data_IF_939418826065
#
_entry.id   IF_939418826065
#
_cell.length_a   1.000
_cell.length_b   1.000
_cell.length_c   1.000
_cell.angle_alpha   90.00
_cell.angle_beta   90.00
_cell.angle_gamma   90.00
#
_symmetry.space_group_name_H-M   'P 1'
#
loop_
_entity.id
_entity.type
_entity.pdbx_description
1 polymer ?
#
# COMPACT_ATOMS: atom_id res chain seq x y z
N UNK A 1 -1.69 9.70 9.84
CA UNK A 1 -0.72 9.68 8.93
C UNK A 1 -1.59 10.21 7.81
N UNK A 2 -0.90 11.24 7.39
CA UNK A 2 -1.53 11.99 6.16
C UNK A 2 -0.82 12.21 4.48
N UNK A 3 -2.03 11.43 4.01
CA UNK A 3 -0.96 11.18 2.77
C UNK A 3 -2.12 11.85 1.88
N UNK A 4 -0.73 12.68 0.63
CA UNK A 4 -1.60 13.02 -0.40
C UNK A 4 -2.04 12.08 -1.49
N UNK A 5 -3.46 12.51 -2.01
CA UNK A 5 -4.41 11.58 -2.92
C UNK A 5 -4.14 12.24 -4.06
N UNK A 6 -3.56 13.79 -4.10
CA UNK A 6 -3.55 14.65 -5.52
C UNK A 6 -3.88 15.99 -6.06
N UNK A 7 -4.20 16.36 -6.51
CA UNK A 7 -4.50 17.97 -6.78
C UNK A 7 -6.10 17.38 -7.53
N UNK A 8 -6.76 18.70 -6.97
CA UNK A 8 -8.00 19.25 -7.30
C UNK A 8 -7.88 20.96 -7.78
N UNK A 9 -9.40 21.69 -8.18
CA UNK A 9 -9.41 22.94 -8.68
C UNK A 9 -9.22 23.89 -7.24
N UNK A 10 -9.05 23.32 -6.25
CA UNK A 10 -8.92 24.40 -4.52
C UNK A 10 -7.71 23.52 -4.02
N UNK A 11 -6.93 23.65 -4.85
CA UNK A 11 -5.19 22.44 -4.31
C UNK A 11 -5.37 21.37 -3.90
N UNK A 12 -4.61 21.23 -3.35
CA UNK A 12 -3.67 19.54 -3.14
C UNK A 12 -4.83 19.05 -2.01
N UNK A 13 -5.02 17.71 -2.38
CA UNK A 13 -5.58 16.72 -1.39
C UNK A 13 -5.25 16.09 -0.44
N UNK A 14 -5.83 15.59 0.77
CA UNK A 14 -5.32 15.14 1.61
C UNK A 14 -5.78 13.77 2.03
N UNK A 15 -5.22 12.56 2.74
CA UNK A 15 -6.15 11.76 3.65
C UNK A 15 -5.29 11.48 4.79
N UNK A 16 -6.18 11.09 5.44
CA UNK A 16 -5.41 11.03 7.07
C UNK A 16 -6.10 9.46 7.53
N UNK A 17 -5.65 8.47 7.76
CA UNK A 17 -5.28 7.46 7.84
C UNK A 17 -5.12 6.92 9.15
N UNK A 18 -5.28 8.56 10.23
CA UNK A 18 -5.31 7.82 11.85
C UNK A 18 -6.54 7.77 12.36
N UNK A 19 -7.96 8.18 11.87
CA UNK A 19 -8.93 7.88 11.91
C UNK A 19 -9.97 7.25 11.12
N UNK A 20 -9.71 7.17 9.81
CA UNK A 20 -10.11 6.30 8.86
C UNK A 20 -9.03 5.01 8.15
N UNK A 21 -8.67 4.34 8.61
CA UNK A 21 -7.29 3.26 8.41
C UNK A 21 -7.59 2.80 7.08
N UNK A 22 -8.90 2.44 6.73
CA UNK A 22 -9.14 1.54 5.15
C UNK A 22 -9.65 2.80 4.30
N UNK A 23 -8.67 2.68 3.08
CA UNK A 23 -8.92 2.66 1.73
C UNK A 23 -9.34 2.01 1.16
N UNK A 24 -10.14 2.06 0.75
CA UNK A 24 -11.17 1.48 -0.90
C UNK A 24 -10.97 2.15 -2.49
N UNK A 25 -10.17 1.44 -2.84
CA UNK A 25 -10.07 1.99 -4.17
C UNK A 25 -10.13 1.11 -5.26
N UNK A 26 -11.52 1.93 -6.36
CA UNK A 26 -11.77 1.13 -7.42
C UNK A 26 -11.76 1.80 -8.44
N UNK A 27 -11.51 1.30 -9.98
CA UNK A 27 -11.74 2.01 -11.00
C UNK A 27 -11.76 0.52 -12.20
N UNK A 28 -11.94 1.42 -13.31
CA UNK A 28 -11.38 0.38 -14.86
C UNK A 28 -10.09 0.39 -15.76
N UNK A 29 -9.96 -0.57 -16.35
CA UNK A 29 -8.54 0.01 -16.40
C UNK A 29 -8.24 1.23 -17.55
N UNK A 30 -6.93 1.94 -17.12
CA UNK A 30 -6.64 3.02 -17.28
C UNK A 30 -7.47 4.50 -16.84
N UNK A 31 -7.89 3.92 -15.71
CA UNK A 31 -8.36 5.13 -14.92
C UNK A 31 -7.71 5.84 -13.51
N UNK A 32 -6.68 4.98 -13.21
CA UNK A 32 -5.20 5.55 -13.07
C UNK A 32 -5.42 5.04 -11.94
N UNK A 33 -5.53 3.78 -11.50
CA UNK A 33 -5.81 3.18 -9.89
C UNK A 33 -4.11 2.63 -9.45
N UNK A 34 -3.82 2.14 -10.54
CA UNK A 34 -2.14 1.56 -10.21
C UNK A 34 -1.10 2.90 -10.05
N UNK A 35 -1.30 4.17 -11.00
CA UNK A 35 -0.60 5.04 -10.30
C UNK A 35 -0.65 5.69 -9.12
N UNK A 36 -2.08 5.62 -8.67
CA UNK A 36 -2.47 6.20 -7.38
C UNK A 36 -1.75 4.84 -5.90
N UNK A 37 -1.48 3.65 -6.21
CA UNK A 37 -1.33 3.14 -5.84
C UNK A 37 0.06 3.04 -5.84
N UNK A 38 0.78 3.41 -6.76
CA UNK A 38 2.23 3.25 -6.49
C UNK A 38 2.77 5.14 -5.80
N UNK A 39 2.09 5.88 -6.23
CA UNK A 39 2.36 7.13 -5.37
C UNK A 39 1.85 7.46 -3.78
N UNK A 40 1.06 6.27 -3.35
CA UNK A 40 0.84 6.10 -2.04
C UNK A 40 1.62 5.78 -2.00
N UNK A 41 2.66 4.11 -2.15
CA UNK A 41 3.95 3.85 -1.89
C UNK A 41 5.15 4.81 -1.72
N UNK A 42 5.37 5.30 -2.74
CA UNK A 42 6.25 6.51 -2.77
C UNK A 42 6.20 7.04 -1.45
N UNK A 43 4.80 7.76 -1.45
CA UNK A 43 4.68 9.24 -0.57
C UNK A 43 5.44 8.28 0.75
N UNK A 44 4.82 6.93 1.13
CA UNK A 44 5.61 6.09 2.56
C UNK A 44 6.82 5.54 2.63
N UNK A 45 7.31 5.58 1.64
CA UNK A 45 8.57 5.09 1.17
C UNK A 45 10.06 6.11 1.11
N UNK A 46 9.89 7.11 1.00
CA UNK A 46 10.35 8.89 0.84
C UNK A 46 10.41 9.12 2.15
N UNK A 47 9.58 8.84 3.03
CA UNK A 47 8.68 9.94 4.39
C UNK A 47 9.37 8.79 5.39
N UNK A 48 10.83 9.57 5.94
CA UNK A 48 11.59 9.09 6.91
C UNK A 48 11.08 8.74 8.20
N UNK A 49 9.48 9.35 8.28
CA UNK A 49 8.60 8.93 9.77
C UNK A 49 8.16 7.85 9.12
N UNK A 50 7.77 6.86 8.42
CA UNK A 50 7.08 6.31 7.98
C UNK A 50 8.56 4.64 7.88
N UNK A 51 9.40 4.89 7.96
CA UNK A 51 10.88 4.38 8.17
C UNK A 51 10.78 2.56 8.91
N UNK A 52 10.09 2.99 9.86
CA UNK A 52 9.74 1.78 10.96
C UNK A 52 8.39 0.93 10.51
N UNK A 53 7.71 1.34 9.43
CA UNK A 53 6.07 0.45 8.94
C UNK A 53 6.87 -0.67 8.44
N UNK A 54 5.85 -1.77 8.75
CA UNK A 54 5.96 -2.84 7.98
C UNK A 54 4.87 -2.82 6.86
N UNK A 55 5.72 -3.17 6.00
CA UNK A 55 4.91 -3.66 4.45
C UNK A 55 4.09 -4.83 4.24
N UNK A 56 3.11 -5.77 3.82
CA UNK A 56 2.45 -6.18 3.32
C UNK A 56 1.71 -5.99 1.90
N UNK A 57 2.56 -5.79 1.01
CA UNK A 57 2.45 -6.22 -0.12
C UNK A 57 1.44 -7.62 -1.13
N UNK A 58 0.24 -7.23 -1.19
CA UNK A 58 -0.10 -8.44 -2.26
C UNK A 58 -0.41 -8.02 -3.46
N UNK A 59 -0.32 -9.15 -4.32
CA UNK A 59 -0.42 -8.64 -6.13
C UNK A 59 -1.34 -9.94 -6.05
N UNK A 60 -2.46 -9.53 -6.56
CA UNK A 60 -3.20 -10.56 -7.00
C UNK A 60 -3.20 -11.18 -8.75
N UNK A 61 -2.51 -10.07 -9.44
CA UNK A 61 -2.57 -10.53 -10.60
C UNK A 61 -0.64 -10.52 -11.62
N UNK A 62 0.37 -9.64 -10.49
CA UNK A 62 1.63 -10.27 -10.16
C UNK A 62 1.82 -9.12 -11.38
N UNK A 63 1.75 -7.79 -11.39
CA UNK A 63 1.96 -6.85 -12.75
C UNK A 63 1.95 -5.49 -11.48
N UNK A 64 1.38 -5.23 -10.93
CA UNK A 64 1.44 -4.30 -9.77
C UNK A 64 2.67 -4.00 -8.83
N UNK A 65 2.97 -4.58 -8.35
CA UNK A 65 4.57 -4.68 -7.21
C UNK A 65 5.38 -5.16 -6.89
N UNK A 66 5.61 -6.12 -7.99
CA UNK A 66 7.19 -6.75 -8.72
C UNK A 66 8.41 -6.36 -8.12
N UNK A 67 8.08 -4.91 -8.60
CA UNK A 67 9.59 -3.85 -8.78
C UNK A 67 9.69 -3.83 -6.88
N UNK A 68 8.89 -3.85 -5.97
CA UNK A 68 9.27 -3.47 -4.85
C UNK A 68 9.15 -4.51 -3.67
N UNK A 69 9.67 -5.39 -4.69
CA UNK A 69 10.03 -7.24 -3.85
C UNK A 69 11.59 -7.08 -2.95
N UNK A 70 12.17 -5.97 -3.11
CA UNK A 70 13.62 -6.09 -2.39
C UNK A 70 13.47 -4.86 -1.23
N UNK A 71 11.87 -4.11 -0.92
CA UNK A 71 11.56 -3.48 0.01
C UNK A 71 12.54 -4.24 1.75
N UNK A 72 12.93 -3.82 2.39
CA UNK A 72 13.60 -4.06 3.36
C UNK A 72 12.69 -4.13 4.75
N UNK A 73 11.57 -3.01 4.80
CA UNK A 73 10.24 -3.16 5.45
C UNK A 73 9.24 -3.84 5.17
N UNK A 74 9.54 -5.27 3.91
CA UNK A 74 8.37 -6.09 3.40
C UNK A 74 8.35 -7.10 4.64
N UNK A 75 6.79 -7.41 5.10
CA UNK A 75 6.64 -8.59 6.20
C UNK A 75 6.85 -9.74 5.53
N UNK A 76 7.98 -10.71 5.70
CA UNK A 76 8.13 -12.16 5.31
C UNK A 76 9.27 -11.78 3.89
N UNK A 77 9.70 -10.37 3.93
CA UNK A 77 10.44 -9.87 3.03
C UNK A 77 10.43 -10.50 1.10
N UNK A 78 9.04 -10.17 0.76
CA UNK A 78 8.47 -10.71 -0.48
C UNK A 78 7.03 -9.70 -0.71
N UNK A 79 6.95 -9.95 -1.81
CA UNK A 79 5.65 -9.52 -2.48
C UNK A 79 4.72 -10.87 -2.78
N UNK A 80 3.36 -11.06 -1.90
CA UNK A 80 2.46 -11.92 -2.12
C UNK A 80 1.44 -12.01 -3.05
N UNK A 81 1.69 -13.53 -3.84
CA UNK A 81 0.53 -13.65 -5.35
C UNK A 81 -0.69 -13.91 -4.15
N UNK A 82 -1.91 -13.52 -4.91
CA UNK A 82 -3.34 -13.46 -4.56
C UNK A 82 -3.44 -14.94 -4.31
N UNK A 83 -3.23 -15.81 -4.53
CA UNK A 83 -3.25 -17.16 -4.35
C UNK A 83 -2.62 -17.76 -2.70
N UNK A 84 -1.92 -16.52 -2.09
CA UNK A 84 -0.88 -17.14 -0.94
C UNK A 84 -1.93 -16.71 0.36
N UNK A 85 -2.80 -15.54 0.21
CA UNK A 85 -3.00 -14.48 1.18
C UNK A 85 -3.50 -15.97 2.31
N UNK A 86 -4.58 -16.60 1.58
CA UNK A 86 -5.68 -17.78 2.77
C UNK A 86 -4.29 -18.58 3.48
N UNK A 87 -3.19 -19.02 2.66
CA UNK A 87 -2.49 -20.02 2.82
C UNK A 87 -1.38 -19.61 3.96
N UNK A 88 -0.80 -18.45 4.06
CA UNK A 88 0.03 -18.06 4.75
C UNK A 88 -0.09 -16.68 5.83
N UNK A 89 -1.02 -16.95 6.28
CA UNK A 89 -2.22 -16.34 7.18
C UNK A 89 -1.77 -14.85 7.27
N UNK A 90 -1.22 -14.18 6.55
CA UNK A 90 -0.41 -13.15 6.05
C UNK A 90 -1.08 -11.59 7.23
N UNK A 91 -2.43 -12.04 7.08
CA UNK A 91 -3.32 -11.15 7.76
C UNK A 91 -3.68 -11.29 9.04
N UNK A 92 -3.03 -12.50 9.71
CA UNK A 92 -3.77 -12.85 11.21
C UNK A 92 -2.08 -12.47 11.29
N UNK A 93 -1.16 -12.31 10.89
CA UNK A 93 0.25 -11.56 11.41
C UNK A 93 0.24 -10.04 11.68
N UNK A 94 -1.00 -9.33 10.93
CA UNK A 94 -1.18 -8.13 11.05
C UNK A 94 -2.14 -7.65 12.36
N UNK A 95 -3.07 -8.66 13.04
CA UNK A 95 -3.96 -8.61 13.66
C UNK A 95 -3.12 -8.75 15.06
N UNK A 96 -1.79 -9.90 14.96
CA UNK A 96 -1.06 -9.97 15.77
C UNK A 96 0.10 -8.86 16.77
N UNK A 97 0.27 -8.18 15.76
CA UNK A 97 0.96 -7.19 16.17
C UNK A 97 0.49 -6.02 16.91
N UNK A 98 0.23 -6.17 18.23
CA UNK A 98 0.10 -5.20 19.38
C UNK A 98 1.05 -5.46 20.22
#
# INVERSE_FOLDING_TARGET
MYLKLGDCENGETFHDFTNDPILFVAGRTGSGKSNLLHFLLEQFLQNERYSNFGLVLIDCKRVEFLDYSELNNLIGNRVYPGTDILKCNVLDKLVASD
#
